data_IF_074244745212
#
_entry.id   IF_074244745212
#
_cell.length_a   1.000
_cell.length_b   1.000
_cell.length_c   1.000
_cell.angle_alpha   90.00
_cell.angle_beta   90.00
_cell.angle_gamma   90.00
#
_symmetry.space_group_name_H-M   'P 1'
#
loop_
_entity.id
_entity.type
_entity.pdbx_description
1 polymer ?
#
# COMPACT_ATOMS: atom_id res chain seq x y z
N UNK A 1 -8.50 -2.48 -10.73
CA UNK A 1 -8.25 -4.07 -10.71
C UNK A 1 -7.05 -4.03 -9.59
N UNK A 2 -6.21 -5.31 -8.77
CA UNK A 2 -4.97 -5.33 -8.14
C UNK A 2 -5.01 -6.53 -8.19
N UNK A 3 -3.46 -6.94 -8.24
CA UNK A 3 -2.88 -8.33 -8.50
C UNK A 3 -2.84 -9.06 -7.12
N UNK A 4 -3.03 -10.22 -6.64
CA UNK A 4 -2.67 -10.91 -5.74
C UNK A 4 -1.23 -11.01 -5.63
N UNK A 5 -0.80 -11.40 -4.26
CA UNK A 5 0.72 -11.43 -3.92
C UNK A 5 1.27 -12.68 -3.79
N UNK A 6 1.00 -13.47 -3.55
CA UNK A 6 1.69 -15.19 -3.63
C UNK A 6 0.94 -15.60 -5.12
N UNK A 7 -0.09 -15.61 -5.69
CA UNK A 7 -0.60 -15.75 -6.49
C UNK A 7 -0.78 -14.37 -7.44
N UNK A 8 0.28 -14.32 -8.70
CA UNK A 8 -0.31 -12.94 -9.60
C UNK A 8 -2.11 -13.00 -10.08
N UNK A 9 -3.11 -13.03 -9.82
CA UNK A 9 -4.43 -13.56 -10.55
C UNK A 9 -5.30 -11.61 -9.98
N UNK A 10 -4.99 -11.17 -10.95
CA UNK A 10 -5.82 -9.58 -11.23
C UNK A 10 -7.30 -10.11 -10.67
N UNK A 11 -7.63 -9.43 -9.87
CA UNK A 11 -8.93 -9.21 -9.18
C UNK A 11 -9.68 -7.82 -8.86
N UNK A 12 -10.99 -7.54 -9.69
CA UNK A 12 -11.59 -6.28 -9.39
C UNK A 12 -12.13 -6.15 -7.90
N UNK A 13 -11.85 -4.67 -7.59
CA UNK A 13 -12.16 -4.29 -5.75
C UNK A 13 -12.45 -3.03 -6.01
N UNK A 14 -13.35 -2.46 -5.35
CA UNK A 14 -14.04 -1.53 -5.16
C UNK A 14 -12.88 -0.86 -3.89
N UNK A 15 -12.43 0.56 -4.21
CA UNK A 15 -10.84 1.12 -3.62
C UNK A 15 -11.71 2.16 -2.68
N UNK A 16 -11.39 2.48 -1.68
CA UNK A 16 -11.82 3.73 -1.22
C UNK A 16 -10.18 4.63 -0.24
N UNK A 17 -9.58 5.21 -0.46
CA UNK A 17 -8.36 5.96 0.15
C UNK A 17 -9.05 6.76 0.91
N UNK A 18 -8.83 6.75 2.69
CA UNK A 18 -9.31 7.20 3.60
C UNK A 18 -8.08 7.26 4.68
N UNK A 19 -7.91 8.45 5.85
CA UNK A 19 -6.85 8.23 6.73
C UNK A 19 -6.04 7.79 6.63
N UNK A 20 -5.33 8.18 5.28
CA UNK A 20 -3.94 7.51 4.81
C UNK A 20 -3.87 5.73 4.94
N UNK A 21 -4.61 5.10 4.49
CA UNK A 21 -4.99 4.09 4.28
C UNK A 21 -6.01 3.58 3.43
N UNK A 22 -5.35 2.35 2.28
CA UNK A 22 -5.98 2.09 1.30
C UNK A 22 -7.26 1.00 1.50
N UNK A 23 -8.55 1.02 0.88
CA UNK A 23 -9.00 -0.22 1.60
C UNK A 23 -9.53 -0.51 0.21
N UNK A 24 -9.60 -2.11 0.87
CA UNK A 24 -10.52 -2.94 -0.76
C UNK A 24 -11.50 -3.70 -0.80
N UNK A 25 -12.48 -3.59 -1.19
CA UNK A 25 -13.57 -4.63 -0.98
C UNK A 25 -13.93 -5.16 -2.08
N UNK A 26 -15.08 -6.03 -2.31
CA UNK A 26 -15.11 -7.07 -2.89
C UNK A 26 -16.71 -6.13 -4.08
N UNK A 27 -17.73 -6.07 -3.59
CA UNK A 27 -18.17 -5.37 -3.66
C UNK A 27 -18.71 -3.89 -3.16
N UNK A 28 -19.05 -2.83 -3.63
CA UNK A 28 -19.32 -1.58 -3.46
C UNK A 28 -20.46 -1.27 -1.74
N UNK A 29 -21.46 -2.25 -1.76
CA UNK A 29 -22.54 -3.14 -0.71
C UNK A 29 -21.66 -3.20 0.42
N UNK A 30 -20.71 -3.73 0.44
CA UNK A 30 -20.38 -4.76 1.56
C UNK A 30 -19.53 -3.52 2.53
N UNK A 31 -19.62 -3.87 3.76
CA UNK A 31 -19.47 -2.47 5.28
C UNK A 31 -18.35 -3.36 5.86
N UNK A 32 -17.65 -4.21 5.10
CA UNK A 32 -16.72 -4.18 5.96
C UNK A 32 -15.43 -4.89 4.85
N UNK A 33 -14.34 -3.96 4.78
CA UNK A 33 -13.05 -4.48 3.90
C UNK A 33 -12.28 -6.10 3.63
N UNK A 34 -12.22 -6.14 2.44
CA UNK A 34 -11.52 -7.33 1.95
C UNK A 34 -10.04 -7.25 2.47
N UNK A 35 -9.35 -5.98 2.47
CA UNK A 35 -8.48 -6.03 3.09
C UNK A 35 -7.99 -4.74 3.34
N UNK A 36 -6.92 -3.79 4.04
CA UNK A 36 -6.49 -2.47 4.72
C UNK A 36 -5.20 -2.73 3.90
N UNK A 37 -4.93 -1.58 3.56
CA UNK A 37 -3.01 -1.31 3.59
C UNK A 37 -2.80 0.20 3.76
N UNK A 38 -2.14 -0.35 5.20
CA UNK A 38 -1.95 1.73 5.26
C UNK A 38 -0.89 2.11 4.64
N UNK A 39 -1.11 3.22 4.59
CA UNK A 39 -0.04 3.82 3.75
C UNK A 39 1.25 4.71 4.53
N UNK A 40 1.72 4.44 5.47
CA UNK A 40 3.10 4.54 6.12
C UNK A 40 3.98 3.78 5.54
N UNK A 41 5.05 4.42 5.37
CA UNK A 41 5.91 3.84 4.92
C UNK A 41 5.84 3.40 3.15
N UNK A 42 4.87 3.86 2.52
CA UNK A 42 4.47 3.31 1.39
C UNK A 42 5.06 4.43 0.15
N UNK A 43 5.17 4.05 -0.73
CA UNK A 43 5.74 5.11 -2.17
C UNK A 43 4.72 4.02 -3.21
N UNK A 44 4.58 5.30 -4.16
CA UNK A 44 3.92 4.56 -5.64
C UNK A 44 4.99 4.84 -6.60
N UNK A 45 4.74 4.27 -7.74
CA UNK A 45 5.43 4.59 -8.86
C UNK A 45 4.64 3.87 -10.40
N UNK A 46 4.78 4.87 -11.51
CA UNK A 46 3.72 4.01 -12.37
C UNK A 46 4.98 3.27 -13.09
N UNK A 47 3.91 1.98 -13.58
CA UNK A 47 4.56 0.86 -14.41
C UNK A 47 3.78 0.00 -15.18
N UNK A 48 4.70 -0.40 -15.97
CA UNK A 48 3.99 -1.00 -17.23
C UNK A 48 3.56 -2.46 -16.95
N UNK A 49 2.55 -3.38 -17.73
CA UNK A 49 2.47 -4.62 -17.48
C UNK A 49 1.96 -5.11 -19.04
N UNK A 50 2.04 -6.46 -19.58
CA UNK A 50 1.80 -6.92 -20.71
C UNK A 50 0.34 -7.08 -21.08
N UNK A 51 -0.06 -7.20 -19.38
CA UNK A 51 -1.42 -7.48 -19.76
C UNK A 51 -2.74 -6.61 -18.98
N UNK A 52 -2.66 -5.87 -18.89
CA UNK A 52 -2.98 -4.60 -18.20
C UNK A 52 -2.64 -2.96 -18.42
N UNK A 53 -3.56 -2.21 -19.40
CA UNK A 53 -2.99 -0.71 -19.33
C UNK A 53 -3.22 -0.02 -17.83
N UNK A 54 -3.10 1.37 -18.03
CA UNK A 54 -2.85 1.86 -16.51
C UNK A 54 -2.34 1.64 -15.70
N UNK A 55 -1.30 1.00 -15.52
CA UNK A 55 -0.73 0.16 -14.15
C UNK A 55 0.43 1.08 -13.30
N UNK A 56 -0.07 1.15 -11.98
CA UNK A 56 0.83 1.56 -11.06
C UNK A 56 1.08 0.39 -9.69
N UNK A 57 2.28 0.54 -9.32
CA UNK A 57 2.63 -0.01 -7.57
C UNK A 57 2.81 0.45 -6.72
N UNK A 58 2.08 0.31 -5.24
CA UNK A 58 2.48 1.03 -4.26
C UNK A 58 3.78 -0.53 -3.52
N UNK A 59 4.64 0.13 -3.09
CA UNK A 59 5.75 -0.66 -2.81
C UNK A 59 6.25 -0.29 -1.48
N UNK A 60 6.84 -1.26 -0.60
CA UNK A 60 6.87 -0.46 0.76
C UNK A 60 8.60 0.08 0.73
N UNK A 61 9.14 1.65 1.41
CA UNK A 61 10.03 1.86 1.45
C UNK A 61 10.90 1.51 2.71
N UNK A 62 11.61 0.89 2.35
CA UNK A 62 12.86 0.05 3.23
C UNK A 62 12.66 -0.85 3.93
N UNK A 63 11.24 -1.44 3.58
CA UNK A 63 10.85 -3.07 4.24
C UNK A 63 10.25 -4.30 2.81
N UNK A 64 10.66 -4.99 2.77
CA UNK A 64 10.50 -6.24 1.61
C UNK A 64 8.93 -6.51 1.77
N UNK A 65 8.06 -6.35 2.76
CA UNK A 65 6.65 -6.82 2.44
C UNK A 65 5.95 -5.12 3.01
N UNK A 66 4.82 -5.49 2.66
CA UNK A 66 3.99 -4.02 3.04
C UNK A 66 3.22 -5.11 3.89
N UNK A 67 2.92 -3.63 4.88
CA UNK A 67 2.39 -3.73 6.56
C UNK A 67 0.78 -3.57 5.36
N UNK A 68 -0.13 -5.08 5.76
CA UNK A 68 -1.26 -4.99 5.57
C UNK A 68 -2.09 -5.91 5.99
N UNK A 69 -3.07 -5.75 6.03
CA UNK A 69 -4.42 -6.98 6.55
C UNK A 69 -5.60 -7.45 5.34
N UNK A 70 -5.96 -8.83 5.70
CA UNK A 70 -6.94 -9.37 4.57
C UNK A 70 -7.50 -10.19 5.22
N UNK A 71 -9.03 -10.41 4.63
CA UNK A 71 -9.82 -11.34 4.72
C UNK A 71 -9.61 -12.85 4.17
N UNK A 72 -9.24 -13.58 4.26
CA UNK A 72 -9.31 -15.05 3.28
C UNK A 72 -10.42 -15.20 2.77
N UNK A 73 -10.72 -16.38 2.23
CA UNK A 73 -11.98 -17.17 2.23
C UNK A 73 -13.14 -17.79 3.12
N UNK A 74 -12.08 -17.93 4.64
CA UNK A 74 -13.11 -18.34 5.37
C UNK A 74 -13.26 -16.98 6.29
N UNK A 75 -13.03 -15.85 5.55
CA UNK A 75 -13.86 -14.18 6.09
C UNK A 75 -12.43 -13.96 7.16
N UNK A 76 -11.48 -15.07 7.88
CA UNK A 76 -10.30 -14.82 8.81
C UNK A 76 -9.46 -13.50 8.60
N UNK A 77 -9.31 -12.55 9.43
CA UNK A 77 -7.88 -11.47 9.43
C UNK A 77 -6.89 -12.17 9.56
N UNK A 78 -6.19 -12.20 8.04
CA UNK A 78 -4.38 -12.60 8.10
C UNK A 78 -3.76 -10.91 7.59
N UNK A 79 -2.32 -11.26 8.21
CA UNK A 79 -1.52 -10.37 7.28
C UNK A 79 -1.35 -11.01 6.26
N UNK A 80 -1.42 -9.39 5.35
CA UNK A 80 -0.76 -9.49 3.58
C UNK A 80 0.37 -9.78 3.47
N UNK A 81 0.88 -10.80 2.63
CA UNK A 81 2.52 -11.20 2.05
C UNK A 81 2.68 -10.75 1.03
N UNK A 82 2.08 -9.62 0.89
CA UNK A 82 2.73 -8.53 -0.51
C UNK A 82 4.15 -7.79 -0.27
N UNK A 83 4.78 -8.02 -1.17
CA UNK A 83 6.42 -7.12 -1.29
C UNK A 83 5.31 -5.64 -2.60
N UNK A 84 4.82 -5.74 -3.13
CA UNK A 84 4.36 -4.52 -4.08
C UNK A 84 2.62 -4.92 -4.52
N UNK A 85 1.67 -3.87 -4.26
CA UNK A 85 0.44 -3.99 -4.54
C UNK A 85 0.34 -3.40 -5.82
N UNK A 86 0.27 -4.19 -6.89
CA UNK A 86 0.16 -3.53 -8.69
C UNK A 86 -1.16 -3.36 -9.00
N UNK A 87 -1.47 -1.87 -9.21
CA UNK A 87 -3.26 -1.73 -9.57
C UNK A 87 -3.34 -1.88 -11.36
N UNK A 88 -4.29 -1.81 -11.76
CA UNK A 88 -4.54 -0.78 -12.91
C UNK A 88 -6.11 0.10 -13.14
N UNK A 89 -5.94 1.00 -13.39
CA UNK A 89 -7.38 1.98 -13.58
C UNK A 89 -7.81 2.35 -14.78
N UNK A 90 -8.92 2.21 -14.97
CA UNK A 90 -9.62 2.13 -16.41
C UNK A 90 -9.36 2.90 -17.56
N UNK A 91 -8.96 3.75 -16.79
CA UNK A 91 -8.27 5.10 -18.08
C UNK A 91 -7.08 5.21 -17.31
N UNK A 92 -6.40 6.69 -18.13
CA UNK A 92 -4.85 7.21 -17.83
C UNK A 92 -5.27 8.52 -16.42
N UNK A 93 -6.46 8.95 -16.59
CA UNK A 93 -6.59 9.98 -15.77
C UNK A 93 -7.09 9.54 -14.90
N UNK A 94 -7.87 8.26 -14.49
CA UNK A 94 -8.38 7.31 -13.20
C UNK A 94 -6.54 7.19 -12.78
N UNK A 95 -5.52 6.77 -13.13
CA UNK A 95 -4.44 6.23 -12.95
C UNK A 95 -3.87 7.41 -12.33
N UNK A 96 -3.37 8.77 -13.17
CA UNK A 96 -3.10 9.69 -12.59
C UNK A 96 -3.61 10.31 -11.43
N UNK A 97 -4.77 10.49 -11.29
CA UNK A 97 -5.54 10.52 -10.06
C UNK A 97 -5.49 9.57 -8.47
N UNK A 98 -5.57 8.79 -8.82
CA UNK A 98 -5.20 7.53 -8.00
C UNK A 98 -3.83 7.71 -7.55
N UNK A 99 -2.41 8.04 -8.32
CA UNK A 99 -1.33 8.28 -8.26
C UNK A 99 -0.93 9.52 -7.18
N UNK A 100 -1.96 10.13 -7.46
CA UNK A 100 -1.68 11.90 -7.27
C UNK A 100 -2.52 11.61 -5.32
N UNK A 101 -4.14 11.09 -5.51
CA UNK A 101 -3.89 10.78 -3.80
C UNK A 101 -3.55 10.04 -3.22
N UNK A 102 -2.49 9.20 -3.54
CA UNK A 102 -2.02 8.38 -2.56
C UNK A 102 -0.77 8.94 -2.35
N UNK A 103 0.13 9.49 -3.30
CA UNK A 103 1.22 10.51 -2.68
C UNK A 103 0.76 11.76 -1.73
N UNK A 104 -0.40 12.42 -1.64
CA UNK A 104 -0.93 13.14 -0.80
C UNK A 104 -0.74 12.48 0.52
N UNK A 105 -1.73 11.44 0.41
CA UNK A 105 -2.18 11.07 1.88
C UNK A 105 -0.82 10.10 2.86
N UNK A 106 0.90 9.34 1.71
CA UNK A 106 1.46 9.67 2.16
C UNK A 106 2.54 10.68 3.33
N UNK A 107 2.32 12.01 2.48
CA UNK A 107 2.84 13.06 2.95
C UNK A 107 2.28 13.26 3.92
N UNK A 108 1.29 13.44 4.69
CA UNK A 108 0.26 13.90 5.85
C UNK A 108 0.83 13.17 7.15
N UNK A 109 1.86 13.42 7.56
CA UNK A 109 1.94 13.20 9.33
C UNK A 109 3.25 13.79 9.92
N UNK A 110 2.78 15.17 10.35
CA UNK A 110 3.75 16.06 11.17
C UNK A 110 4.78 14.72 12.03
N UNK A 111 3.81 13.93 12.90
CA UNK A 111 4.68 12.73 13.55
C UNK A 111 5.20 12.24 13.67
N UNK A 112 5.34 11.15 11.79
CA UNK A 112 6.20 10.83 11.43
C UNK A 112 7.57 10.91 11.21
N UNK A 113 7.45 12.81 10.92
CA UNK A 113 8.85 13.14 10.17
C UNK A 113 9.45 13.08 11.83
N UNK A 114 8.87 13.25 12.52
CA UNK A 114 9.64 13.55 14.03
C UNK A 114 9.79 12.02 14.79
N UNK A 115 8.95 10.83 14.22
CA UNK A 115 9.61 9.59 14.53
C UNK A 115 10.74 8.89 13.87
N UNK A 116 10.63 9.11 12.48
CA UNK A 116 11.65 8.98 11.59
C UNK A 116 12.87 9.34 12.24
N UNK A 117 12.96 10.80 12.40
CA UNK A 117 13.93 11.41 13.19
C UNK A 117 14.85 10.28 14.50
N UNK A 118 13.74 10.34 15.33
CA UNK A 118 14.00 9.52 16.91
C UNK A 118 14.51 8.36 16.72
N UNK A 119 14.30 7.57 15.33
CA UNK A 119 14.35 5.99 15.02
C UNK A 119 15.52 6.07 14.14
N UNK A 120 16.05 7.24 13.84
CA UNK A 120 17.68 7.65 12.86
C UNK A 120 18.32 7.93 13.92
N UNK A 121 17.86 8.98 14.77
CA UNK A 121 18.89 8.45 15.91
C UNK A 121 19.33 7.71 16.76
N UNK A 122 18.27 6.97 17.36
CA UNK A 122 18.59 5.81 18.09
C UNK A 122 19.32 4.50 17.19
N UNK A 123 19.25 4.55 16.03
CA UNK A 123 20.06 3.86 15.01
C UNK A 123 21.70 4.72 15.08
N UNK A 124 22.00 5.54 15.50
CA UNK A 124 23.23 6.17 15.31
C UNK A 124 24.34 6.51 16.60
N UNK A 125 22.94 6.02 17.96
CA UNK A 125 23.53 5.94 19.26
C UNK A 125 24.53 4.39 19.53
N UNK A 126 23.79 3.56 18.96
CA UNK A 126 23.65 2.14 18.76
C UNK A 126 25.16 2.17 18.28
N UNK A 127 26.01 2.62 17.47
CA UNK A 127 26.91 2.35 16.52
C UNK A 127 28.11 2.89 17.13
N UNK A 128 27.92 4.43 18.15
CA UNK A 128 29.38 4.38 19.18
C UNK A 128 29.65 3.36 20.18
N UNK A 129 28.34 2.91 20.46
CA UNK A 129 28.41 1.85 21.71
C UNK A 129 29.74 0.60 21.75
N UNK A 130 29.74 0.20 20.16
CA UNK A 130 30.92 -1.24 19.71
C UNK A 130 32.06 -0.08 18.91
N UNK A 131 33.02 0.31 20.48
CA UNK A 131 34.26 0.42 20.02
C UNK A 131 34.86 0.43 21.13
#
# INVERSE_FOLDING_TARGET
>A
VVSGGRYKSWKRRWFILNDNCLYYFEYTTDKEPRGIIPLENIQVREVQDRHKPHCFELYAAGSEFIKACKTDSEGKVVEGKHTVYRMSAATDEEKEEWIKCVRQSISHNPFYDMLAARKKKAQKTNVHSKS
#
